data_IF_649106771765
#
_entry.id   IF_649106771765
#
_cell.length_a   1.000
_cell.length_b   1.000
_cell.length_c   1.000
_cell.angle_alpha   90.00
_cell.angle_beta   90.00
_cell.angle_gamma   90.00
#
_symmetry.space_group_name_H-M   'P 1'
#
loop_
_entity.id
_entity.type
_entity.pdbx_description
1 polymer ?
#
# COMPACT_ATOMS: atom_id res chain seq x y z
N UNK A 1 6.91 8.83 1.68
CA UNK A 1 5.35 8.70 1.51
C UNK A 1 4.59 8.78 2.74
N UNK A 2 4.75 7.31 3.49
CA UNK A 2 3.81 7.57 4.77
C UNK A 2 3.54 8.34 5.32
N UNK A 3 3.88 9.26 5.96
CA UNK A 3 3.86 10.66 6.62
C UNK A 3 2.71 11.35 5.30
N UNK A 4 3.39 11.61 4.24
CA UNK A 4 2.43 12.66 3.33
C UNK A 4 1.14 11.67 2.93
N UNK A 5 1.11 10.50 2.65
CA UNK A 5 -0.07 9.77 2.66
C UNK A 5 -1.41 10.68 3.73
N UNK A 6 -0.16 9.94 5.05
CA UNK A 6 -1.59 10.50 6.13
C UNK A 6 -2.07 11.57 6.16
N UNK A 7 -1.21 12.89 5.44
CA UNK A 7 -1.38 14.23 6.09
C UNK A 7 -2.32 14.55 4.08
N UNK A 8 -2.14 13.63 3.36
CA UNK A 8 -2.91 13.82 2.35
C UNK A 8 -4.50 13.42 2.67
N UNK A 9 -4.61 12.15 3.44
CA UNK A 9 -5.80 11.57 3.56
C UNK A 9 -6.52 12.43 4.46
N UNK A 10 -5.93 12.76 5.85
CA UNK A 10 -6.27 13.75 6.71
C UNK A 10 -7.34 14.64 5.64
N UNK A 11 -6.58 15.37 5.08
CA UNK A 11 -7.18 16.78 4.62
C UNK A 11 -8.23 16.29 3.77
N UNK A 12 -8.06 15.07 2.53
CA UNK A 12 -8.67 14.66 1.08
C UNK A 12 -10.48 14.52 1.93
N UNK A 13 -9.59 13.20 3.03
CA UNK A 13 -10.91 12.32 3.79
C UNK A 13 -11.26 12.65 4.74
N UNK A 14 -10.90 13.89 5.34
CA UNK A 14 -11.34 13.95 6.91
C UNK A 14 -10.76 13.02 8.12
N UNK A 15 -9.95 11.85 7.59
CA UNK A 15 -9.66 10.67 7.84
C UNK A 15 -8.93 11.16 9.63
N UNK A 16 -9.81 10.68 10.38
CA UNK A 16 -9.05 10.84 11.59
C UNK A 16 -8.00 9.64 12.19
N UNK A 17 -6.36 9.73 12.35
CA UNK A 17 -5.81 8.81 12.61
C UNK A 17 -5.69 9.08 14.78
N UNK A 18 -5.23 7.81 15.46
CA UNK A 18 -4.76 7.69 16.54
C UNK A 18 -3.82 8.20 16.88
N UNK A 19 -3.44 8.80 18.53
CA UNK A 19 -1.83 8.81 18.67
C UNK A 19 -0.98 8.17 18.55
N UNK A 20 -1.13 6.97 18.31
CA UNK A 20 -0.07 6.03 18.11
C UNK A 20 0.29 6.18 17.31
N UNK A 21 -0.88 6.29 16.01
CA UNK A 21 -0.17 6.38 14.40
C UNK A 21 0.42 7.80 13.78
N UNK A 22 0.01 8.89 14.63
CA UNK A 22 0.56 10.15 14.66
C UNK A 22 2.01 10.39 15.08
N UNK A 23 2.40 9.10 16.23
CA UNK A 23 3.67 9.15 17.28
C UNK A 23 4.34 8.58 16.05
N UNK A 24 3.98 7.33 15.74
CA UNK A 24 4.83 6.47 15.34
C UNK A 24 5.59 7.26 13.39
N UNK A 25 4.51 8.37 13.17
CA UNK A 25 4.52 8.75 11.50
C UNK A 25 6.06 9.84 12.37
N UNK A 26 5.45 10.45 13.57
CA UNK A 26 6.96 11.13 14.17
C UNK A 26 8.18 10.61 14.37
N UNK A 27 8.46 9.62 14.47
CA UNK A 27 9.68 8.57 14.80
C UNK A 27 9.91 8.76 13.08
N UNK A 28 9.52 7.94 12.28
CA UNK A 28 9.82 7.99 11.13
C UNK A 28 10.47 9.35 9.89
N UNK A 29 9.74 10.60 10.59
CA UNK A 29 9.90 11.67 10.22
C UNK A 29 11.32 12.23 10.98
N UNK A 30 11.40 12.02 11.95
CA UNK A 30 13.05 12.08 12.39
C UNK A 30 14.33 11.11 12.05
N UNK A 31 13.81 9.92 12.37
CA UNK A 31 14.66 9.08 11.55
C UNK A 31 15.53 9.89 10.16
N UNK A 32 14.20 9.84 9.36
CA UNK A 32 14.59 10.34 7.84
C UNK A 32 15.20 11.43 7.73
N UNK A 33 15.01 12.62 8.60
CA UNK A 33 15.28 13.78 8.86
C UNK A 33 17.03 13.80 9.36
N UNK A 34 17.29 12.60 10.15
CA UNK A 34 18.48 12.63 10.55
C UNK A 34 19.28 11.94 9.19
N UNK A 35 18.79 11.00 8.73
CA UNK A 35 19.59 10.67 7.45
C UNK A 35 19.75 11.62 6.48
N UNK A 36 18.73 12.71 6.16
CA UNK A 36 18.98 13.51 5.34
C UNK A 36 20.55 14.63 6.03
N UNK A 37 19.97 15.70 7.12
CA UNK A 37 21.12 16.11 7.57
C UNK A 37 22.21 15.31 7.64
N UNK A 38 22.52 13.91 7.62
CA UNK A 38 24.10 13.65 7.42
C UNK A 38 24.72 13.27 6.32
N UNK A 39 23.74 13.22 5.23
CA UNK A 39 23.80 12.98 3.99
C UNK A 39 24.82 14.00 3.54
N UNK A 40 26.36 13.86 3.17
CA UNK A 40 27.11 14.86 2.46
C UNK A 40 26.91 15.51 1.00
N UNK A 41 25.69 14.72 0.41
CA UNK A 41 25.78 14.67 -1.09
C UNK A 41 23.98 15.25 -1.32
N UNK A 42 23.27 16.46 -0.43
CA UNK A 42 22.10 16.69 -0.89
C UNK A 42 22.69 17.94 -1.63
N UNK A 43 21.84 17.41 -2.62
CA UNK A 43 21.73 18.31 -3.94
C UNK A 43 20.09 18.85 -4.11
N UNK A 44 20.03 20.78 -3.92
CA UNK A 44 18.63 21.24 -3.63
C UNK A 44 17.77 20.67 -5.14
N UNK A 45 18.38 20.66 -6.09
CA UNK A 45 17.42 20.41 -7.09
C UNK A 45 17.02 18.60 -7.24
N UNK A 46 17.54 17.93 -6.77
CA UNK A 46 17.12 16.45 -6.49
C UNK A 46 15.92 16.98 -5.21
N UNK A 47 16.48 17.39 -4.43
CA UNK A 47 15.44 17.44 -3.40
C UNK A 47 14.26 17.73 -3.52
N UNK A 48 14.39 19.03 -4.49
CA UNK A 48 12.79 19.50 -4.81
C UNK A 48 12.10 18.37 -5.91
N UNK A 49 12.72 17.73 -6.61
CA UNK A 49 12.53 16.54 -7.99
C UNK A 49 11.72 15.47 -6.85
N UNK A 50 12.51 14.71 -5.83
CA UNK A 50 12.19 14.06 -4.67
C UNK A 50 10.74 14.80 -3.79
N UNK A 51 10.85 15.98 -3.59
CA UNK A 51 9.79 16.14 -2.46
C UNK A 51 8.56 16.10 -3.33
N UNK A 52 8.42 16.50 -4.58
CA UNK A 52 7.59 16.57 -6.14
C UNK A 52 7.31 15.32 -6.22
N UNK A 53 8.12 14.14 -6.79
CA UNK A 53 7.74 12.99 -6.93
C UNK A 53 7.09 12.14 -5.83
N UNK A 54 7.45 12.44 -4.04
CA UNK A 54 7.18 11.98 -3.41
C UNK A 54 5.25 12.42 -3.05
N UNK A 55 4.85 14.00 -3.60
CA UNK A 55 3.45 14.54 -3.39
C UNK A 55 2.41 13.25 -4.71
N UNK A 56 3.50 13.46 -5.72
CA UNK A 56 2.53 12.75 -7.08
C UNK A 56 2.54 11.14 -6.84
N UNK A 57 3.34 10.75 -6.32
CA UNK A 57 3.04 9.45 -5.68
C UNK A 57 2.20 8.83 -4.72
N UNK A 58 1.96 9.45 -3.66
CA UNK A 58 1.25 9.69 -2.81
C UNK A 58 -0.26 9.75 -2.91
N UNK A 59 -0.28 10.56 -3.92
CA UNK A 59 -1.58 11.02 -4.73
C UNK A 59 -2.77 10.61 -5.67
N UNK A 60 -0.71 9.41 -6.19
CA UNK A 60 -1.50 8.40 -7.20
C UNK A 60 -1.57 6.98 -6.23
N UNK A 61 -1.59 7.03 -5.00
CA UNK A 61 -1.49 5.82 -4.14
C UNK A 61 -3.37 6.08 -3.51
N UNK A 62 -3.71 7.47 -2.91
CA UNK A 62 -4.45 7.10 -2.86
C UNK A 62 -5.60 7.17 -3.79
N UNK A 63 -5.60 7.69 -4.62
CA UNK A 63 -6.33 7.28 -6.19
C UNK A 63 -7.20 6.02 -6.29
N UNK A 64 -5.76 5.84 -6.55
CA UNK A 64 -5.70 4.05 -7.23
C UNK A 64 -6.17 3.63 -6.05
N UNK A 65 -5.97 2.97 -4.54
CA UNK A 65 -6.83 2.39 -3.30
C UNK A 65 -8.33 2.56 -3.33
N UNK A 66 -8.51 4.27 -3.59
CA UNK A 66 -10.11 4.97 -3.44
C UNK A 66 -10.79 4.51 -4.87
N UNK A 67 -10.20 3.89 -6.04
CA UNK A 67 -10.97 3.78 -7.22
C UNK A 67 -11.20 2.12 -6.84
N UNK A 68 -9.67 1.50 -6.17
CA UNK A 68 -10.11 0.14 -6.33
C UNK A 68 -11.22 -0.63 -5.13
N UNK A 69 -11.33 0.20 -4.16
CA UNK A 69 -12.46 0.29 -3.30
C UNK A 69 -13.63 0.56 -3.57
N UNK A 70 -13.83 1.70 -4.38
CA UNK A 70 -14.94 2.31 -5.18
C UNK A 70 -15.60 1.39 -6.20
N UNK A 71 -14.84 0.84 -7.07
CA UNK A 71 -15.32 -0.02 -8.10
C UNK A 71 -15.32 -1.77 -8.11
N UNK A 72 -14.42 -2.14 -7.27
CA UNK A 72 -14.53 -3.39 -6.67
C UNK A 72 -13.48 -4.24 -7.88
N UNK A 73 -12.86 -3.24 -8.74
CA UNK A 73 -12.01 -3.68 -9.74
C UNK A 73 -10.92 -4.52 -9.51
N UNK A 74 -10.32 -5.51 -10.11
CA UNK A 74 -9.01 -6.06 -9.79
C UNK A 74 -7.68 -5.46 -10.02
N UNK A 75 -6.81 -5.20 -9.14
CA UNK A 75 -6.04 -4.58 -9.30
C UNK A 75 -5.04 -4.25 -10.60
N UNK A 76 -4.74 -5.47 -11.38
CA UNK A 76 -4.15 -5.78 -12.78
C UNK A 76 -4.83 -5.06 -13.55
N UNK A 77 -6.52 -5.14 -13.57
CA UNK A 77 -7.20 -4.83 -14.80
C UNK A 77 -6.83 -2.94 -14.19
N UNK A 78 -7.36 -2.06 -13.58
CA UNK A 78 -6.27 -1.02 -13.38
C UNK A 78 -4.96 -0.72 -13.22
N UNK A 79 -4.13 -1.22 -13.46
CA UNK A 79 -2.43 -1.45 -14.28
C UNK A 79 -2.99 -1.21 -15.68
N UNK A 80 -4.01 -1.90 -16.42
CA UNK A 80 -3.75 -2.17 -17.82
C UNK A 80 -4.03 -1.12 -18.32
N UNK A 81 -5.23 -0.28 -17.22
CA UNK A 81 -6.08 0.89 -17.52
C UNK A 81 -5.02 1.97 -17.89
N UNK A 82 -4.31 1.88 -16.58
CA UNK A 82 -3.52 2.94 -16.44
C UNK A 82 -2.27 3.08 -16.54
N UNK A 83 -1.35 2.10 -16.81
CA UNK A 83 -0.07 2.06 -17.82
C UNK A 83 -0.26 2.78 -18.93
N UNK A 84 -0.93 2.42 -20.25
CA UNK A 84 -0.95 3.45 -21.31
C UNK A 84 -0.87 4.85 -21.29
N UNK A 85 -1.79 5.22 -20.11
CA UNK A 85 -2.19 6.88 -19.97
C UNK A 85 -0.42 7.06 -19.28
N UNK A 86 -0.13 6.65 -18.31
CA UNK A 86 1.31 6.69 -17.76
C UNK A 86 2.47 6.61 -18.84
N UNK A 87 2.40 6.26 -19.89
CA UNK A 87 3.46 5.77 -21.16
C UNK A 87 3.32 7.05 -21.51
N UNK A 88 2.30 7.27 -22.46
CA UNK A 88 1.99 8.09 -22.87
C UNK A 88 2.55 9.83 -22.21
N UNK A 89 2.02 9.71 -20.96
CA UNK A 89 2.47 10.80 -20.14
C UNK A 89 4.55 11.17 -19.98
N UNK A 90 4.27 10.02 -20.08
CA UNK A 90 5.80 10.28 -19.48
C UNK A 90 7.11 10.48 -21.29
N UNK A 91 6.56 9.47 -22.12
CA UNK A 91 7.00 10.01 -23.80
C UNK A 91 6.84 11.92 -23.85
N UNK A 92 5.74 12.16 -23.20
CA UNK A 92 5.23 13.38 -23.64
C UNK A 92 6.43 14.51 -22.66
N UNK A 93 6.43 14.37 -21.11
CA UNK A 93 7.08 15.55 -20.44
C UNK A 93 8.61 14.73 -20.14
N UNK A 94 9.17 13.78 -20.02
CA UNK A 94 10.33 13.13 -20.29
C UNK A 94 11.08 13.96 -21.00
N UNK A 95 11.19 14.21 -22.26
CA UNK A 95 12.06 14.40 -23.10
C UNK A 95 12.71 16.05 -22.79
N UNK A 96 11.18 16.55 -22.27
CA UNK A 96 11.58 18.53 -21.72
C UNK A 96 11.54 18.50 -19.95
N UNK A 97 11.67 17.32 -19.83
CA UNK A 97 12.39 17.46 -17.93
C UNK A 97 13.86 17.15 -18.49
N UNK A 98 13.74 16.10 -18.85
CA UNK A 98 15.33 15.89 -19.21
C UNK A 98 16.44 16.70 -20.17
N UNK A 99 15.98 17.37 -21.01
CA UNK A 99 16.61 18.52 -21.38
C UNK A 99 16.64 19.84 -20.24
N UNK A 100 15.68 20.06 -19.44
CA UNK A 100 16.10 20.99 -18.03
C UNK A 100 16.69 20.39 -17.39
N UNK A 101 16.84 19.45 -16.86
CA UNK A 101 18.27 19.04 -15.78
C UNK A 101 19.54 18.63 -16.51
N UNK A 102 19.75 17.78 -17.59
CA UNK A 102 20.72 18.05 -18.51
C UNK A 102 21.09 18.73 -19.39
N UNK A 103 20.35 20.05 -19.86
CA UNK A 103 20.85 21.17 -21.06
C UNK A 103 21.27 20.44 -21.93
N UNK A 104 21.03 18.81 -22.50
CA UNK A 104 21.34 17.76 -23.44
C UNK A 104 19.81 17.37 -23.91
N UNK A 105 19.89 16.96 -25.45
CA UNK A 105 18.95 16.90 -25.84
C UNK A 105 19.07 15.04 -25.88
N UNK A 106 18.40 14.27 -25.49
CA UNK A 106 18.24 13.29 -25.48
C UNK A 106 18.79 12.19 -27.15
N UNK A 107 18.79 12.89 -27.92
CA UNK A 107 18.57 12.48 -29.10
C UNK A 107 20.22 12.81 -29.26
N UNK A 108 20.88 13.49 -29.34
CA UNK A 108 22.38 13.71 -28.92
C UNK A 108 23.10 12.28 -28.05
N UNK A 109 22.73 11.56 -27.79
CA UNK A 109 22.74 10.26 -27.18
C UNK A 109 23.82 9.28 -28.08
N UNK A 110 25.08 8.93 -27.53
CA UNK A 110 25.69 8.18 -28.35
C UNK A 110 25.27 6.62 -27.61
N UNK A 111 24.33 6.29 -28.59
CA UNK A 111 23.62 4.42 -28.52
C UNK A 111 25.07 3.60 -28.52
N UNK A 112 25.50 3.06 -27.66
CA UNK A 112 26.44 2.04 -27.62
C UNK A 112 25.82 0.61 -27.31
N UNK A 113 26.30 -0.25 -28.00
CA UNK A 113 25.34 -1.48 -27.74
C UNK A 113 25.29 -2.24 -26.08
N UNK A 114 26.10 -2.23 -25.52
CA UNK A 114 26.37 -2.70 -24.33
C UNK A 114 25.31 -1.47 -23.73
N UNK A 115 25.11 -0.01 -23.49
CA UNK A 115 23.90 0.61 -23.43
C UNK A 115 23.02 0.44 -23.90
N UNK A 116 22.20 -0.33 -24.88
CA UNK A 116 21.30 -0.47 -25.22
C UNK A 116 20.43 -2.00 -24.37
N UNK A 117 21.34 -2.70 -24.14
CA UNK A 117 21.24 -4.16 -23.79
C UNK A 117 20.90 -3.53 -22.16
N UNK A 118 21.76 -3.04 -21.23
CA UNK A 118 21.55 -2.12 -20.36
C UNK A 118 19.94 -1.69 -20.06
N UNK A 119 19.64 -0.76 -21.64
CA UNK A 119 18.31 -0.08 -21.05
C UNK A 119 16.87 -1.50 -20.99
N UNK A 120 17.01 -1.85 -21.73
CA UNK A 120 16.35 -3.27 -22.40
C UNK A 120 16.31 -4.46 -21.12
N UNK A 121 17.58 -4.09 -20.43
CA UNK A 121 17.15 -5.03 -18.93
C UNK A 121 16.78 -4.54 -18.25
N UNK A 122 16.78 -3.21 -17.79
CA UNK A 122 16.31 -2.36 -16.67
C UNK A 122 14.75 -2.23 -17.40
N UNK A 123 14.19 -1.87 -18.36
CA UNK A 123 12.92 -1.77 -19.10
C UNK A 123 12.32 -3.54 -18.25
N UNK A 124 12.73 -4.35 -18.87
CA UNK A 124 12.04 -5.61 -18.53
C UNK A 124 12.14 -6.12 -16.75
N UNK A 125 13.16 -5.31 -16.12
CA UNK A 125 12.42 -5.42 -14.55
C UNK A 125 11.78 -4.67 -14.30
N UNK A 126 11.53 -3.25 -15.03
CA UNK A 126 10.48 -2.60 -14.35
C UNK A 126 8.72 -3.22 -14.63
N UNK A 127 9.05 -3.68 -15.78
CA UNK A 127 8.12 -4.45 -15.77
C UNK A 127 7.68 -5.44 -15.17
N UNK A 128 8.42 -6.38 -14.61
CA UNK A 128 8.84 -7.42 -13.55
C UNK A 128 8.18 -7.01 -12.11
N UNK A 129 8.74 -5.97 -11.74
CA UNK A 129 8.40 -5.12 -10.75
C UNK A 129 7.17 -4.68 -10.68
N UNK A 130 6.51 -4.27 -11.68
CA UNK A 130 5.16 -4.03 -11.57
C UNK A 130 4.04 -4.90 -11.28
N UNK A 131 4.19 -5.34 -12.17
CA UNK A 131 3.29 -7.01 -12.51
C UNK A 131 3.52 -7.93 -11.23
N UNK A 132 4.59 -7.55 -10.62
CA UNK A 132 4.82 -7.90 -8.80
C UNK A 132 4.21 -7.51 -7.97
N UNK A 133 4.57 -6.25 -7.51
CA UNK A 133 3.41 -5.21 -7.33
C UNK A 133 1.85 -5.17 -7.22
N UNK A 134 1.44 -5.46 -8.78
CA UNK A 134 0.23 -5.76 -8.99
C UNK A 134 -0.33 -6.88 -8.22
N UNK A 135 0.48 -8.01 -8.40
CA UNK A 135 0.02 -9.33 -8.14
C UNK A 135 -0.16 -9.52 -6.79
N UNK A 136 0.87 -8.88 -6.16
CA UNK A 136 0.98 -8.75 -4.85
C UNK A 136 -0.07 -8.25 -3.87
N UNK A 137 -0.77 -7.12 -4.89
CA UNK A 137 -2.02 -6.24 -4.26
C UNK A 137 -3.12 -7.10 -4.06
N UNK A 138 -3.69 -8.22 -5.41
CA UNK A 138 -4.31 -9.34 -5.36
C UNK A 138 -4.49 -9.91 -4.85
N UNK A 139 -3.43 -10.46 -4.09
CA UNK A 139 -3.64 -12.17 -4.06
C UNK A 139 -3.15 -11.97 -2.42
N UNK A 140 -2.53 -10.78 -1.99
CA UNK A 140 -2.03 -10.97 -0.45
C UNK A 140 -2.99 -10.38 0.72
N UNK A 141 -3.10 -10.49 1.91
CA UNK A 141 -3.86 -9.77 2.65
C UNK A 141 -3.09 -8.56 2.82
N UNK A 142 -4.03 -7.37 3.88
CA UNK A 142 -3.30 -5.99 3.97
C UNK A 142 -2.01 -6.29 4.76
N UNK A 143 -2.36 -7.11 5.95
CA UNK A 143 -0.94 -7.50 6.68
C UNK A 143 0.26 -8.17 5.82
N UNK A 144 0.18 -9.00 5.27
CA UNK A 144 1.10 -9.29 4.21
C UNK A 144 1.84 -8.88 3.49
N UNK A 145 1.04 -7.73 2.97
CA UNK A 145 1.50 -6.61 1.92
C UNK A 145 2.24 -5.43 2.68
N UNK A 146 1.60 -5.31 4.01
CA UNK A 146 2.69 -4.37 4.75
C UNK A 146 4.37 -5.10 5.04
N UNK A 147 4.37 -6.50 5.36
CA UNK A 147 5.39 -7.01 5.65
C UNK A 147 6.04 -6.65 4.83
N UNK A 148 5.62 -7.47 3.01
CA UNK A 148 5.83 -7.08 1.98
C UNK A 148 7.35 -5.47 1.59
N UNK A 149 6.35 -4.81 2.22
CA UNK A 149 6.74 -3.31 2.30
C UNK A 149 7.99 -3.11 2.98
N UNK A 150 7.70 -3.53 4.02
CA UNK A 150 9.17 -3.09 4.89
C UNK A 150 10.53 -4.12 4.55
N UNK A 151 9.90 -5.38 4.25
CA UNK A 151 10.79 -5.99 2.98
C UNK A 151 11.80 -5.48 2.10
N UNK A 152 10.70 -5.19 1.28
CA UNK A 152 11.64 -4.06 0.15
C UNK A 152 12.28 -2.71 0.73
N UNK A 153 11.57 -2.61 1.44
CA UNK A 153 12.50 -1.11 1.88
C UNK A 153 14.11 -1.89 2.57
N UNK A 154 13.87 -2.57 3.33
CA UNK A 154 15.47 -2.76 4.16
C UNK A 154 16.22 -3.88 2.50
N UNK A 155 15.46 -4.39 2.17
CA UNK A 155 16.61 -5.16 0.65
C UNK A 155 17.35 -3.93 -0.11
N UNK A 156 16.33 -2.99 -0.29
CA UNK A 156 17.19 -1.39 -1.05
C UNK A 156 17.92 -1.14 -0.40
N UNK A 157 17.69 -0.88 0.74
CA UNK A 157 18.81 0.00 1.60
C UNK A 157 19.97 -1.05 1.69
N UNK A 158 20.00 -2.10 2.27
CA UNK A 158 21.19 -2.94 1.82
C UNK A 158 22.26 -3.00 0.81
N UNK A 159 20.96 -3.58 -0.68
CA UNK A 159 21.69 -3.41 -1.63
C UNK A 159 22.31 -2.33 -2.20
N UNK A 160 21.73 -0.99 -1.57
CA UNK A 160 22.23 0.23 -2.00
C UNK A 160 23.57 0.49 -1.94
N UNK A 161 23.68 0.20 0.16
CA UNK A 161 24.99 -0.25 0.70
C UNK A 161 25.93 -1.22 0.17
N UNK A 162 25.54 -2.38 -0.49
CA UNK A 162 26.66 -3.50 -0.53
C UNK A 162 27.00 -2.93 -2.27
N UNK A 163 26.26 -2.33 -3.03
CA UNK A 163 26.57 -1.93 -4.52
C UNK A 163 27.31 -0.93 -4.31
N UNK A 164 26.92 -0.21 -3.80
CA UNK A 164 27.22 1.76 -4.18
C UNK A 164 28.55 1.89 -3.16
N UNK A 165 29.51 0.87 -2.50
CA UNK A 165 30.03 1.27 -1.57
C UNK A 165 30.65 3.19 -0.61
N UNK A 166 28.89 3.44 -0.48
CA UNK A 166 28.86 4.68 0.17
C UNK A 166 29.64 4.43 1.44
N UNK A 167 29.98 5.47 2.07
CA UNK A 167 30.42 5.85 3.44
C UNK A 167 29.54 6.11 3.61
N UNK A 168 28.93 5.04 4.64
CA UNK A 168 28.02 5.39 5.50
C UNK A 168 28.28 5.39 6.44
N UNK A 169 28.25 6.82 7.48
CA UNK A 169 28.79 7.33 8.26
C UNK A 169 27.74 6.37 9.42
N UNK A 170 28.11 6.44 10.59
CA UNK A 170 27.93 5.62 11.70
C UNK A 170 25.95 6.67 11.97
N UNK A 171 26.21 7.50 11.70
CA UNK A 171 24.48 8.55 11.80
C UNK A 171 23.91 8.32 11.10
N UNK A 172 24.01 8.10 9.59
CA UNK A 172 23.12 7.81 8.45
C UNK A 172 22.61 6.47 8.96
N UNK A 173 23.30 5.65 9.25
CA UNK A 173 22.52 4.42 9.82
C UNK A 173 21.84 4.30 10.88
N UNK A 174 22.00 4.82 12.01
CA UNK A 174 21.38 5.23 12.95
C UNK A 174 20.11 5.66 12.43
N UNK A 175 19.78 7.03 11.35
CA UNK A 175 18.85 7.22 11.36
C UNK A 175 17.98 6.23 10.20
N UNK A 176 18.95 5.39 9.65
CA UNK A 176 18.31 4.82 8.54
C UNK A 176 17.44 3.53 9.86
N UNK A 177 18.29 2.86 11.05
CA UNK A 177 17.59 2.04 11.98
C UNK A 177 15.94 2.57 12.75
N UNK A 178 16.49 3.82 12.64
CA UNK A 178 14.92 4.50 13.17
C UNK A 178 14.27 4.70 12.17
N UNK A 179 14.29 5.00 11.16
CA UNK A 179 13.37 5.06 10.28
C UNK A 179 12.73 3.82 9.86
N UNK A 180 13.20 3.21 9.75
CA UNK A 180 12.43 0.98 9.72
C UNK A 180 12.04 0.71 10.76
N UNK A 181 12.40 0.93 12.10
CA UNK A 181 11.58 1.27 13.30
C UNK A 181 10.32 1.31 13.44
N UNK A 182 10.53 2.83 13.32
CA UNK A 182 8.91 3.91 13.07
C UNK A 182 7.80 3.34 12.03
N UNK A 183 8.61 2.96 11.10
CA UNK A 183 7.70 2.04 10.00
C UNK A 183 7.06 0.60 10.27
N UNK A 184 7.82 -0.12 10.93
CA UNK A 184 7.28 -1.35 11.91
C UNK A 184 6.42 -0.86 12.92
N UNK A 185 6.64 0.15 13.58
CA UNK A 185 5.69 0.01 14.54
C UNK A 185 3.99 0.99 13.92
N UNK A 186 4.48 2.17 12.82
CA UNK A 186 3.14 2.66 12.26
C UNK A 186 2.71 1.63 11.53
N UNK A 187 2.51 0.35 11.19
CA UNK A 187 1.81 -0.87 10.32
C UNK A 187 1.26 -0.89 11.41
N UNK A 188 2.03 -1.85 12.36
CA UNK A 188 1.43 -1.96 13.53
C UNK A 188 0.31 -1.42 14.29
N UNK A 189 0.37 0.00 14.84
CA UNK A 189 -0.49 0.89 15.27
C UNK A 189 -1.75 1.04 13.91
N UNK A 190 -1.89 0.89 12.67
CA UNK A 190 -2.55 0.62 11.69
C UNK A 190 -3.38 -0.11 11.72
N UNK A 191 -2.91 -1.59 12.27
CA UNK A 191 -3.37 -2.72 11.74
C UNK A 191 -4.19 -2.93 12.73
N UNK A 192 -4.09 -2.71 14.09
CA UNK A 192 -4.09 -2.61 15.85
C UNK A 192 -5.42 -1.53 15.81
N UNK A 193 -5.61 -0.46 15.17
CA UNK A 193 -6.77 0.20 14.49
C UNK A 193 -7.68 -0.17 13.79
N UNK A 194 -7.01 -1.07 12.63
CA UNK A 194 -8.50 -1.66 11.96
C UNK A 194 -8.78 -3.24 13.49
N UNK A 195 -8.23 -3.28 13.53
CA UNK A 195 -8.93 -4.67 14.48
C UNK A 195 -9.60 -4.33 15.35
N UNK A 196 -9.54 -2.89 16.42
CA UNK A 196 -10.41 -2.10 16.56
C UNK A 196 -11.68 -1.70 16.44
N UNK A 197 -11.63 -1.18 15.05
CA UNK A 197 -12.59 -0.61 14.73
C UNK A 197 -13.37 -1.70 13.99
N UNK A 198 -12.96 -2.81 13.61
CA UNK A 198 -14.13 -3.90 13.12
C UNK A 198 -14.62 -4.32 14.45
N UNK A 199 -13.75 -4.20 15.70
CA UNK A 199 -14.26 -4.37 16.99
C UNK A 199 -15.39 -3.31 17.60
N UNK A 200 -15.31 -2.36 17.36
CA UNK A 200 -16.09 -0.99 17.75
C UNK A 200 -17.55 -0.73 16.72
N UNK A 201 -17.60 -1.49 15.57
CA UNK A 201 -18.86 -1.48 14.45
C UNK A 201 -19.13 -2.92 14.92
N UNK A 202 -19.39 -3.78 16.59
CA UNK A 202 -20.87 -4.21 16.91
C UNK A 202 -20.87 -3.21 18.67
N UNK A 203 -21.67 -1.99 18.15
CA UNK A 203 -23.14 -1.78 18.99
C UNK A 203 -24.42 -1.98 18.51
N UNK A 204 -25.05 -3.17 19.03
CA UNK A 204 -26.26 -3.25 19.48
C UNK A 204 -27.09 -3.45 18.71
N UNK A 205 -27.08 -4.07 17.66
CA UNK A 205 -28.38 -4.60 16.52
C UNK A 205 -28.62 -6.70 16.75
N UNK A 206 -27.96 -7.90 17.70
CA UNK A 206 -28.38 -8.86 17.63
C UNK A 206 -28.46 -9.65 18.64
N UNK A 207 -29.29 -8.47 19.71
CA UNK A 207 -30.00 -9.18 20.88
C UNK A 207 -31.73 -9.29 20.66
N UNK A 208 -31.99 -8.64 19.19
CA UNK A 208 -33.58 -8.49 19.49
C UNK A 208 -33.84 -9.80 18.49
N UNK A 209 -33.15 -10.11 16.89
CA UNK A 209 -33.70 -10.91 15.99
C UNK A 209 -33.59 -12.20 16.43
N UNK A 210 -32.67 -12.87 17.14
CA UNK A 210 -32.48 -14.24 17.75
C UNK A 210 -33.33 -14.86 18.44
N UNK A 211 -34.20 -13.64 19.11
CA UNK A 211 -35.27 -14.41 19.86
C UNK A 211 -36.64 -14.18 19.39
N UNK A 212 -37.18 -13.23 18.40
CA UNK A 212 -38.20 -13.74 18.05
C UNK A 212 -38.26 -14.99 16.60
N UNK A 213 -36.88 -15.09 16.21
CA UNK A 213 -37.00 -16.38 15.43
C UNK A 213 -36.53 -17.59 16.15
N UNK A 214 -36.27 -17.36 17.48
CA UNK A 214 -36.42 -18.98 18.09
C UNK A 214 -37.69 -19.12 19.02
N UNK A 215 -38.52 -18.25 18.86
CA UNK A 215 -40.02 -17.96 19.84
C UNK A 215 -41.00 -18.18 18.37
N UNK A 216 -40.43 -17.67 17.27
CA UNK A 216 -41.15 -18.58 16.28
C UNK A 216 -40.89 -19.92 15.87
N UNK A 217 -39.81 -20.48 15.74
CA UNK A 217 -39.40 -21.76 16.03
C UNK A 217 -39.98 -22.87 17.19
N UNK A 218 -40.28 -22.30 18.30
CA UNK A 218 -40.98 -23.17 19.30
C UNK A 218 -42.42 -23.09 18.96
N UNK A 219 -42.94 -22.02 18.97
CA UNK A 219 -44.94 -21.79 18.29
C UNK A 219 -44.86 -22.69 17.32
N UNK A 220 -43.76 -23.05 15.92
CA UNK A 220 -43.88 -24.09 14.92
C UNK A 220 -44.02 -25.36 15.50
N UNK A 221 -43.59 -25.33 16.40
CA UNK A 221 -43.40 -27.08 17.05
C UNK A 221 -44.41 -27.52 17.83
N UNK A 222 -44.98 -26.58 18.44
CA UNK A 222 -45.99 -26.94 19.48
C UNK A 222 -47.33 -26.81 18.18
N UNK A 223 -47.71 -26.47 17.46
CA UNK A 223 -48.80 -26.47 16.63
C UNK A 223 -48.97 -28.11 15.50
N UNK A 224 -48.42 -28.90 15.14
CA UNK A 224 -48.89 -30.55 14.99
C UNK A 224 -49.21 -31.03 15.85
N UNK A 225 -50.67 -31.23 15.71
CA UNK A 225 -51.52 -32.00 16.36
C UNK A 225 -50.87 -33.31 16.46
N UNK A 226 -50.38 -34.13 17.09
CA UNK A 226 -50.22 -35.55 16.54
C UNK A 226 -51.74 -36.36 16.69
N UNK A 227 -52.18 -36.93 15.22
CA UNK A 227 -53.44 -37.59 15.13
C UNK A 227 -52.74 -38.94 15.29
N UNK A 228 -52.95 -39.31 16.17
CA UNK A 228 -53.26 -40.93 16.30
C UNK A 228 -54.09 -41.88 15.05
N UNK A 229 -54.01 -42.71 14.11
CA UNK A 229 -54.86 -43.41 13.44
C UNK A 229 -54.08 -44.68 13.81
N UNK A 230 -54.74 -45.74 14.56
CA UNK A 230 -54.38 -46.77 14.90
C UNK A 230 -55.38 -48.16 13.49
N UNK A 231 -54.72 -49.29 13.37
CA UNK A 231 -55.60 -50.05 13.13
C UNK A 231 -56.47 -50.73 11.77
N UNK A 232 -55.95 -52.02 11.43
CA UNK A 232 -56.70 -53.18 10.41
C UNK A 232 -55.82 -53.55 9.60
N UNK A 233 -55.28 -54.51 9.74
CA UNK A 233 -55.72 -55.85 9.74
C UNK A 233 -54.74 -56.92 8.58
N UNK A 234 -54.30 -57.81 9.10
CA UNK A 234 -53.93 -59.34 8.52
C UNK A 234 -55.11 -60.00 7.41
N UNK A 235 -55.34 -59.91 6.59
CA UNK A 235 -55.22 -61.53 6.46
C UNK A 235 -55.26 -61.70 4.51
N UNK A 236 -54.61 -62.78 4.57
CA UNK A 236 -54.26 -64.19 3.30
C UNK A 236 -54.46 -63.63 1.85
#
# INVERSE_FOLDING_TARGET
MIPVVCVMEWILHNKQYSKEVKLSVLVVVIGVGVCTVTDVKVNAKGFICACVAVLSTSLQQITIGSLQKKYSIGSFELLSKTAPIQAVSLLIFGPFIDYYLNNKFITNYKMSTAAMLFIILSCSLAVFCNVSQYLCIGRFSATSFQVLGHMKTICVLTLGWLLFDSELTFKNIMGMVIAVLGMVVYSWAVEAEKGSSSAKNIPHVKSSLTEEEIRLLKEGVDTTPVKDVELGESKA
#
